data_IF_171871919623
#
_entry.id   IF_171871919623
#
_cell.length_a   1.000
_cell.length_b   1.000
_cell.length_c   1.000
_cell.angle_alpha   90.00
_cell.angle_beta   90.00
_cell.angle_gamma   90.00
#
_symmetry.space_group_name_H-M   'P 1'
#
loop_
_entity.id
_entity.type
_entity.pdbx_description
1 polymer ?
#
# COMPACT_ATOMS: atom_id res chain seq x y z
N UNK A 1 8.77 -11.83 -24.46
CA UNK A 1 7.78 -12.69 -24.30
C UNK A 1 7.14 -13.94 -23.58
N UNK A 2 6.86 -14.35 -22.56
CA UNK A 2 6.48 -15.83 -22.42
C UNK A 2 5.60 -16.36 -23.24
N UNK A 3 5.77 -17.28 -23.19
CA UNK A 3 4.68 -18.20 -24.46
C UNK A 3 3.72 -18.68 -23.88
N UNK A 4 3.50 -18.91 -22.42
CA UNK A 4 2.13 -19.31 -21.76
C UNK A 4 1.29 -18.12 -22.27
N UNK A 5 1.35 -16.82 -21.91
CA UNK A 5 0.21 -15.93 -21.68
C UNK A 5 -0.06 -15.37 -23.17
N UNK A 6 0.76 -15.66 -23.80
CA UNK A 6 0.73 -14.27 -24.88
C UNK A 6 -0.39 -14.50 -25.62
N UNK A 7 -1.17 -15.57 -25.71
CA UNK A 7 -2.52 -15.83 -26.36
C UNK A 7 -3.58 -14.90 -26.01
N UNK A 8 -3.66 -15.19 -24.69
CA UNK A 8 -4.67 -14.44 -23.70
C UNK A 8 -4.14 -12.92 -23.48
N UNK A 9 -3.40 -12.75 -23.88
CA UNK A 9 -2.83 -11.18 -23.75
C UNK A 9 -3.20 -10.48 -24.54
N UNK A 10 -3.16 -11.30 -26.14
CA UNK A 10 -3.69 -10.79 -27.40
C UNK A 10 -5.36 -10.57 -27.44
N UNK A 11 -5.42 -11.68 -27.22
CA UNK A 11 -7.43 -11.70 -26.82
C UNK A 11 -7.56 -10.27 -26.09
N UNK A 12 -7.20 -10.60 -24.85
CA UNK A 12 -7.56 -9.25 -23.72
C UNK A 12 -7.51 -7.93 -24.10
N UNK A 13 -6.08 -7.67 -25.36
CA UNK A 13 -6.22 -6.60 -25.71
C UNK A 13 -7.34 -6.09 -26.63
N UNK A 14 -7.32 -7.21 -27.99
CA UNK A 14 -8.13 -6.75 -28.58
C UNK A 14 -9.79 -6.51 -28.05
N UNK A 15 -10.33 -7.35 -27.25
CA UNK A 15 -11.56 -7.31 -26.66
C UNK A 15 -11.62 -6.09 -25.38
N UNK A 16 -10.51 -5.99 -25.08
CA UNK A 16 -10.90 -4.65 -23.84
C UNK A 16 -10.63 -3.70 -23.86
N UNK A 17 -9.76 -2.95 -25.33
CA UNK A 17 -9.22 -2.12 -26.10
C UNK A 17 -10.46 -0.98 -25.53
N UNK A 18 -11.76 -1.36 -26.32
CA UNK A 18 -12.78 0.00 -26.04
C UNK A 18 -13.01 0.63 -24.07
N UNK A 19 -12.82 -0.59 -23.16
CA UNK A 19 -13.14 0.02 -21.68
C UNK A 19 -11.73 0.25 -21.59
N UNK A 20 -10.55 -0.05 -21.96
CA UNK A 20 -9.26 0.33 -21.31
C UNK A 20 -8.98 1.94 -22.20
N UNK A 21 -9.47 2.15 -22.94
CA UNK A 21 -9.19 3.45 -24.17
C UNK A 21 -10.26 4.32 -23.16
N UNK A 22 -11.37 4.27 -22.80
CA UNK A 22 -12.42 4.85 -22.16
C UNK A 22 -12.11 5.46 -20.67
N UNK A 23 -11.30 4.50 -19.71
CA UNK A 23 -10.87 4.94 -18.53
C UNK A 23 -9.11 4.94 -18.89
N UNK A 24 -8.23 5.70 -19.82
CA UNK A 24 -6.97 5.87 -19.19
C UNK A 24 -6.28 4.68 -19.38
N UNK A 25 -6.65 3.36 -19.62
CA UNK A 25 -5.87 2.27 -19.03
C UNK A 25 -4.92 1.59 -19.91
N UNK A 26 -3.78 1.27 -20.10
CA UNK A 26 -2.97 -0.04 -20.92
C UNK A 26 -2.72 -0.99 -20.30
N UNK A 27 -2.73 -2.40 -20.92
CA UNK A 27 -2.65 -3.63 -20.08
C UNK A 27 -1.20 -3.78 -20.15
N UNK A 28 -1.11 -4.09 -19.16
CA UNK A 28 0.40 -4.67 -18.85
C UNK A 28 0.62 -6.05 -18.36
N UNK A 29 1.86 -6.69 -18.38
CA UNK A 29 1.82 -8.18 -17.79
C UNK A 29 2.54 -8.35 -16.57
N UNK A 30 2.69 -9.17 -15.46
CA UNK A 30 3.70 -9.21 -14.67
C UNK A 30 3.48 -10.85 -14.51
N UNK A 31 4.65 -11.18 -14.21
CA UNK A 31 5.16 -12.58 -13.84
C UNK A 31 5.23 -13.08 -12.37
N UNK A 32 4.93 -13.74 -11.28
CA UNK A 32 4.78 -14.38 -10.20
C UNK A 32 5.02 -15.44 -10.04
N UNK A 33 6.14 -16.23 -8.66
CA UNK A 33 6.13 -17.21 -9.13
C UNK A 33 4.95 -18.09 -9.37
N UNK A 34 4.89 -18.82 -10.16
CA UNK A 34 3.42 -19.80 -10.04
C UNK A 34 2.33 -19.19 -10.76
N UNK A 35 2.52 -17.82 -11.35
CA UNK A 35 1.63 -16.94 -11.11
C UNK A 35 1.29 -16.01 -12.76
N UNK A 36 0.97 -15.65 -13.87
CA UNK A 36 1.04 -14.77 -14.99
C UNK A 36 -0.22 -13.96 -14.24
N UNK A 37 -0.39 -12.46 -13.99
CA UNK A 37 -1.05 -11.67 -13.77
C UNK A 37 -0.85 -10.38 -15.39
N UNK A 38 -2.53 -10.00 -15.64
CA UNK A 38 -2.57 -9.32 -16.88
C UNK A 38 -3.13 -7.90 -15.76
N UNK A 39 -2.53 -6.78 -15.53
CA UNK A 39 -3.03 -5.70 -14.68
C UNK A 39 -3.03 -4.40 -15.52
N UNK A 40 -3.94 -3.29 -15.50
CA UNK A 40 -4.38 -2.09 -16.25
C UNK A 40 -4.05 -0.94 -15.55
N UNK A 41 -2.93 -0.18 -16.12
CA UNK A 41 -2.20 1.22 -15.80
C UNK A 41 -2.42 2.15 -16.89
N UNK A 42 -2.63 3.43 -16.30
CA UNK A 42 -3.02 4.62 -17.20
C UNK A 42 -0.90 5.24 -17.30
N UNK A 43 -0.97 6.02 -18.13
CA UNK A 43 0.01 6.51 -18.69
C UNK A 43 0.74 7.43 -17.23
N UNK A 44 1.98 7.62 -17.21
CA UNK A 44 2.59 8.31 -15.96
C UNK A 44 1.86 9.72 -16.16
N UNK A 45 1.20 10.16 -15.06
CA UNK A 45 0.84 11.43 -15.21
C UNK A 45 1.98 12.89 -15.07
N UNK A 46 2.54 13.53 -15.74
CA UNK A 46 3.25 14.37 -15.76
C UNK A 46 3.18 15.68 -14.29
N UNK A 47 2.04 15.95 -14.09
CA UNK A 47 1.67 16.30 -12.58
C UNK A 47 1.75 15.98 -11.98
N UNK A 48 2.23 14.54 -11.32
CA UNK A 48 1.93 13.84 -10.22
C UNK A 48 3.39 13.02 -10.10
N UNK A 49 4.59 13.17 -10.18
CA UNK A 49 5.63 13.10 -9.87
C UNK A 49 5.72 11.46 -10.42
N UNK A 50 5.33 10.95 -11.48
CA UNK A 50 4.96 10.11 -11.86
C UNK A 50 4.04 8.69 -11.93
N UNK A 51 3.39 9.45 -10.97
CA UNK A 51 1.92 8.60 -10.23
C UNK A 51 1.27 8.36 -11.38
N UNK A 52 0.83 6.95 -11.35
CA UNK A 52 -0.22 6.07 -12.73
C UNK A 52 -1.85 6.14 -11.89
N UNK A 53 -2.47 6.15 -12.48
CA UNK A 53 -4.17 5.81 -12.81
C UNK A 53 -3.84 3.75 -12.80
N UNK A 54 -4.52 3.53 -11.77
CA UNK A 54 -4.19 2.24 -11.22
C UNK A 54 -6.08 1.56 -11.32
N UNK A 55 -5.81 -0.06 -12.16
CA UNK A 55 -7.08 -0.54 -12.12
C UNK A 55 -7.20 -1.36 -10.95
N UNK A 56 -8.02 -1.29 -9.81
CA UNK A 56 -8.26 -2.28 -9.04
C UNK A 56 -8.58 -3.81 -9.53
N UNK A 57 -8.63 -3.93 -10.59
CA UNK A 57 -9.26 -5.16 -11.28
C UNK A 57 -8.32 -5.83 -12.57
N UNK A 58 -8.12 -6.75 -11.84
CA UNK A 58 -6.44 -7.39 -12.19
C UNK A 58 -6.91 -8.90 -13.06
N UNK A 59 -6.54 -9.87 -14.29
CA UNK A 59 -6.86 -11.09 -14.14
C UNK A 59 -5.76 -12.24 -14.23
N UNK A 60 -6.06 -13.02 -13.26
CA UNK A 60 -5.04 -14.19 -13.09
C UNK A 60 -4.91 -15.30 -13.88
N UNK A 61 -4.07 -15.36 -13.80
CA UNK A 61 -3.51 -17.54 -14.53
C UNK A 61 -2.36 -18.29 -13.75
N UNK A 62 -3.26 -19.04 -13.12
CA UNK A 62 -2.16 -19.32 -11.88
C UNK A 62 -1.75 -20.75 -12.43
N UNK A 63 -0.70 -21.01 -12.87
CA UNK A 63 0.08 -22.26 -13.19
C UNK A 63 -0.03 -23.19 -12.44
N UNK A 64 0.09 -23.53 -10.97
CA UNK A 64 -0.14 -24.40 -10.09
C UNK A 64 -1.40 -25.16 -9.84
N UNK A 65 -2.38 -24.54 -10.48
CA UNK A 65 -3.90 -25.23 -10.69
C UNK A 65 -3.72 -25.90 -12.29
N UNK A 66 -3.11 -25.30 -12.77
CA UNK A 66 -2.87 -26.10 -14.88
C UNK A 66 -2.24 -27.00 -14.58
N UNK A 67 -2.87 -28.25 -15.30
CA UNK A 67 -2.59 -29.52 -15.62
C UNK A 67 -1.33 -29.53 -15.89
N UNK A 68 -0.68 -30.70 -15.60
CA UNK A 68 1.11 -30.44 -16.18
C UNK A 68 1.45 -30.86 -17.21
N UNK A 69 2.18 -30.35 -17.66
CA UNK A 69 3.07 -29.75 -19.05
C UNK A 69 1.98 -29.11 -19.88
N UNK A 70 0.61 -27.92 -20.00
CA UNK A 70 0.26 -27.15 -19.99
C UNK A 70 1.04 -26.15 -20.73
N UNK A 71 1.42 -25.80 -22.15
CA UNK A 71 1.97 -24.94 -22.46
C UNK A 71 1.36 -23.31 -22.62
N UNK A 72 0.35 -23.25 -22.39
CA UNK A 72 -0.66 -22.27 -22.56
C UNK A 72 -1.92 -21.92 -21.50
N UNK A 73 -1.75 -20.48 -20.98
CA UNK A 73 -2.58 -20.31 -19.99
C UNK A 73 -4.40 -20.53 -20.37
N UNK A 74 -5.40 -21.31 -20.11
CA UNK A 74 -6.72 -21.10 -20.60
C UNK A 74 -8.00 -19.83 -19.68
N UNK A 75 -8.75 -19.42 -19.96
CA UNK A 75 -9.66 -18.41 -19.68
C UNK A 75 -10.41 -19.77 -18.27
N UNK A 76 -10.36 -20.84 -18.76
CA UNK A 76 -10.99 -21.59 -17.36
C UNK A 76 -10.27 -21.58 -16.05
N UNK A 77 -9.23 -21.60 -16.12
CA UNK A 77 -8.52 -21.28 -14.92
C UNK A 77 -7.84 -20.08 -14.59
N UNK A 78 -8.72 -18.61 -15.13
CA UNK A 78 -7.77 -17.54 -14.75
C UNK A 78 -9.46 -17.28 -13.90
N UNK A 79 -8.98 -16.20 -12.82
CA UNK A 79 -10.13 -15.54 -11.84
C UNK A 79 -9.56 -14.19 -12.30
N UNK A 80 -10.66 -13.43 -12.14
CA UNK A 80 -10.73 -11.50 -11.63
C UNK A 80 -10.18 -11.52 -10.03
N UNK A 81 -8.98 -10.87 -9.94
CA UNK A 81 -9.06 -10.02 -8.74
C UNK A 81 -9.54 -8.71 -8.45
N UNK A 82 -10.14 -8.58 -7.40
CA UNK A 82 -10.86 -7.39 -7.40
C UNK A 82 -9.97 -6.69 -6.11
N UNK A 83 -9.45 -5.75 -6.57
CA UNK A 83 -8.74 -4.62 -5.01
C UNK A 83 -9.61 -4.48 -4.64
N UNK A 84 -9.69 -3.81 -2.96
CA UNK A 84 -10.65 -2.93 -2.45
C UNK A 84 -9.79 -2.01 -1.66
N UNK A 85 -9.35 -1.25 -2.64
CA UNK A 85 -8.25 0.15 -2.82
C UNK A 85 -9.31 1.61 -1.81
N UNK A 86 -9.40 1.76 -0.86
CA UNK A 86 -9.97 2.91 0.22
C UNK A 86 -9.48 3.44 0.50
N UNK A 87 -9.44 4.85 0.60
CA UNK A 87 -9.16 6.01 1.25
C UNK A 87 -10.04 5.81 3.04
N UNK A 88 -9.02 6.11 3.70
CA UNK A 88 -9.45 5.90 5.37
C UNK A 88 -8.96 7.32 6.31
N UNK A 89 -9.82 8.21 6.81
CA UNK A 89 -9.04 9.51 7.54
C UNK A 89 -8.15 8.84 8.71
N UNK A 90 -7.09 9.54 8.93
CA UNK A 90 -6.37 9.38 9.85
C UNK A 90 -7.24 9.97 11.40
N UNK A 91 -8.41 9.55 11.65
CA UNK A 91 -9.14 10.05 13.10
C UNK A 91 -9.66 12.55 12.65
N UNK A 92 -8.21 12.49 13.04
CA UNK A 92 -8.74 14.25 13.21
C UNK A 92 -7.45 15.50 12.85
N UNK A 93 -6.48 14.45 12.13
CA UNK A 93 -5.06 14.85 11.78
C UNK A 93 -5.60 15.78 10.17
N UNK A 94 -6.68 15.49 9.65
CA UNK A 94 -6.81 15.58 8.46
C UNK A 94 -6.70 14.81 7.34
N UNK A 95 -5.15 13.81 7.95
CA UNK A 95 -4.61 13.03 6.67
C UNK A 95 -5.13 11.78 6.43
N UNK A 96 -5.16 10.92 5.14
CA UNK A 96 -5.84 9.74 4.80
C UNK A 96 -4.42 9.24 4.52
N UNK A 97 -4.98 8.00 4.91
CA UNK A 97 -4.01 6.64 4.38
C UNK A 97 -5.40 5.80 3.33
N UNK A 98 -4.53 5.44 2.31
CA UNK A 98 -4.85 4.54 1.49
C UNK A 98 -4.08 2.94 1.15
N UNK A 99 -5.05 1.98 1.42
CA UNK A 99 -4.70 0.69 1.40
C UNK A 99 -5.45 -0.44 0.53
N UNK A 100 -5.29 -1.64 0.30
CA UNK A 100 -5.98 -2.52 0.09
C UNK A 100 -6.69 -3.23 1.24
N UNK A 101 -7.83 -2.73 1.00
CA UNK A 101 -8.09 -3.80 2.80
C UNK A 101 -8.96 -5.06 2.43
N UNK A 102 -9.18 -5.48 1.34
CA UNK A 102 -9.64 -6.74 1.10
C UNK A 102 -9.77 -7.54 -0.33
N UNK A 103 -9.48 -8.32 -1.07
CA UNK A 103 -9.48 -9.14 -1.96
C UNK A 103 -10.63 -9.58 -2.40
N UNK A 104 -11.02 -9.82 -3.65
CA UNK A 104 -12.51 -10.25 -3.79
C UNK A 104 -12.10 -11.51 -5.22
N UNK A 105 -11.75 -12.76 -5.27
CA UNK A 105 -11.29 -13.41 -6.28
C UNK A 105 -12.84 -14.16 -7.01
N UNK A 106 -12.62 -13.75 -8.31
CA UNK A 106 -14.05 -14.00 -9.29
C UNK A 106 -13.75 -15.12 -10.50
N UNK A 107 -14.35 -16.64 -10.43
CA UNK A 107 -13.69 -17.19 -11.74
C UNK A 107 -14.53 -16.56 -12.71
N UNK A 108 -13.40 -16.98 -13.73
CA UNK A 108 -14.03 -16.40 -15.23
C UNK A 108 -14.73 -17.92 -16.14
N UNK A 109 -16.06 -17.83 -15.29
CA UNK A 109 -17.22 -18.49 -15.64
C UNK A 109 -17.77 -18.51 -17.30
N UNK A 110 -17.43 -17.50 -17.86
CA UNK A 110 -18.13 -17.36 -19.11
C UNK A 110 -16.92 -17.56 -20.60
N UNK A 111 -17.22 -17.71 -21.37
CA UNK A 111 -16.40 -17.92 -22.75
C UNK A 111 -16.62 -17.00 -23.72
N UNK A 112 -15.31 -16.72 -24.90
CA UNK A 112 -15.74 -15.99 -25.70
C UNK A 112 -15.83 -14.44 -25.36
N UNK A 113 -16.76 -14.48 -26.47
CA UNK A 113 -17.63 -12.05 -26.18
C UNK A 113 -17.70 -11.99 -25.24
N UNK A 114 -18.71 -12.87 -24.32
CA UNK A 114 -19.69 -12.78 -23.17
C UNK A 114 -18.70 -12.17 -22.08
N UNK A 115 -17.89 -13.37 -22.06
CA UNK A 115 -16.81 -13.05 -20.87
C UNK A 115 -15.79 -11.71 -21.00
N UNK A 116 -15.75 -11.48 -22.75
CA UNK A 116 -14.71 -10.24 -22.39
C UNK A 116 -15.77 -9.07 -22.11
N UNK A 117 -17.36 -9.05 -22.41
CA UNK A 117 -18.32 -8.45 -21.94
C UNK A 117 -18.38 -7.93 -20.59
N UNK A 118 -18.55 -9.32 -19.76
CA UNK A 118 -18.57 -9.44 -18.38
C UNK A 118 -17.26 -8.84 -17.39
N UNK A 119 -15.82 -9.12 -18.07
CA UNK A 119 -14.86 -8.27 -17.59
C UNK A 119 -14.75 -6.74 -17.69
N UNK A 120 -15.20 -6.27 -19.03
CA UNK A 120 -15.11 -5.03 -19.19
C UNK A 120 -16.75 -3.88 -17.95
N UNK A 121 -17.29 -5.05 -17.59
CA UNK A 121 -18.33 -4.18 -16.92
C UNK A 121 -17.46 -4.23 -15.24
N UNK A 122 -17.05 -5.05 -14.91
CA UNK A 122 -16.18 -5.44 -14.07
C UNK A 122 -15.09 -4.48 -13.55
N UNK A 123 -14.70 -4.22 -14.61
CA UNK A 123 -13.56 -2.83 -14.77
C UNK A 123 -14.35 -1.58 -14.64
N UNK A 124 -15.38 -1.50 -15.84
CA UNK A 124 -15.74 -0.07 -15.58
C UNK A 124 -16.46 0.00 -13.75
N UNK A 125 -17.04 -0.79 -13.39
CA UNK A 125 -17.59 -0.51 -11.97
C UNK A 125 -16.74 -0.65 -10.95
N UNK A 126 -15.45 -0.65 -10.87
CA UNK A 126 -14.63 -0.78 -10.00
C UNK A 126 -13.77 0.71 -10.14
N UNK A 127 -14.11 1.11 -11.56
CA UNK A 127 -13.55 2.68 -11.92
C UNK A 127 -11.77 2.68 -11.52
N UNK A 128 -10.96 3.40 -12.51
CA UNK A 128 -9.71 3.52 -11.92
C UNK A 128 -9.16 4.29 -10.76
N UNK A 129 -7.88 4.49 -9.57
CA UNK A 129 -7.68 5.53 -8.95
C UNK A 129 -6.13 5.73 -9.62
N UNK A 130 -5.72 6.82 -9.00
CA UNK A 130 -3.98 6.93 -8.52
C UNK A 130 -3.84 6.94 -7.20
N UNK A 131 -2.72 6.08 -7.22
CA UNK A 131 -2.19 6.07 -5.76
C UNK A 131 -1.48 6.46 -4.68
N UNK A 132 -1.04 7.75 -5.34
CA UNK A 132 0.02 8.41 -4.67
C UNK A 132 -0.12 9.82 -4.83
N UNK A 133 -1.98 10.64 -4.92
CA UNK A 133 -2.13 11.60 -5.48
C UNK A 133 -2.23 12.83 -4.31
N UNK A 134 -2.48 12.72 -3.50
CA UNK A 134 -2.72 13.68 -1.79
C UNK A 134 -1.65 13.96 -1.24
N UNK A 135 -1.37 15.22 -1.41
CA UNK A 135 -0.26 15.61 -0.05
C UNK A 135 -0.90 15.69 0.97
N UNK A 136 -2.02 14.79 1.34
CA UNK A 136 -2.52 14.73 2.60
C UNK A 136 -2.21 13.08 3.23
N UNK A 137 -1.69 12.52 2.20
CA UNK A 137 -1.60 11.50 2.36
C UNK A 137 -0.50 11.15 3.24
N UNK A 138 -0.84 9.55 3.91
CA UNK A 138 0.97 8.62 5.23
C UNK A 138 0.67 7.53 3.99
N UNK A 139 1.95 7.45 3.11
CA UNK A 139 2.48 6.09 3.02
C UNK A 139 2.58 4.99 3.73
N UNK A 140 3.07 5.40 5.22
CA UNK A 140 3.45 4.25 5.86
C UNK A 140 2.30 3.87 6.55
N UNK A 141 1.83 2.53 5.93
CA UNK A 141 1.01 1.54 6.67
C UNK A 141 0.93 1.39 8.21
N UNK A 142 2.04 1.08 8.64
CA UNK A 142 2.67 0.63 9.92
C UNK A 142 2.19 2.05 10.88
N UNK A 143 2.91 3.10 10.27
CA UNK A 143 2.05 4.57 10.71
C UNK A 143 0.58 4.69 11.00
N UNK A 144 -0.03 4.59 10.00
CA UNK A 144 -1.28 4.52 9.92
C UNK A 144 -2.73 3.63 11.08
N UNK A 145 -1.96 2.13 11.26
CA UNK A 145 -1.95 1.30 11.90
C UNK A 145 -2.08 1.61 13.54
N UNK A 146 -0.99 2.56 13.69
CA UNK A 146 -0.42 2.51 14.72
C UNK A 146 -1.23 3.80 15.62
N UNK A 147 -1.41 4.76 14.56
CA UNK A 147 -2.71 5.67 14.62
C UNK A 147 -3.54 5.26 14.75
N UNK A 148 -4.42 4.35 14.27
CA UNK A 148 -5.50 4.19 14.62
C UNK A 148 -5.79 3.43 15.63
N UNK A 149 -4.77 2.80 16.07
CA UNK A 149 -5.02 1.38 17.55
C UNK A 149 -5.01 2.52 18.93
N UNK A 150 -3.80 3.24 19.05
CA UNK A 150 -3.96 4.63 19.81
C UNK A 150 -4.76 5.49 20.02
N UNK A 151 -5.28 5.90 18.59
CA UNK A 151 -6.52 6.80 18.35
C UNK A 151 -8.05 6.59 19.07
N UNK A 152 -8.13 4.98 18.48
CA UNK A 152 -9.80 4.31 18.88
C UNK A 152 -9.54 4.06 20.51
N UNK A 153 -8.53 3.55 20.75
CA UNK A 153 -8.16 3.36 21.94
C UNK A 153 -8.61 4.62 22.87
N UNK A 154 -8.16 5.78 22.58
CA UNK A 154 -8.07 7.18 23.29
C UNK A 154 -7.07 7.67 24.31
N UNK A 155 -5.81 6.75 23.87
CA UNK A 155 -4.40 6.54 24.62
C UNK A 155 -3.59 7.28 25.30
N UNK A 156 -3.90 8.35 23.70
CA UNK A 156 -2.80 9.85 23.92
C UNK A 156 -3.79 10.53 23.50
N UNK A 157 -3.97 12.04 24.23
CA UNK A 157 -4.88 12.69 24.06
C UNK A 157 -4.34 13.65 23.14
N UNK A 158 -3.36 13.86 23.11
CA UNK A 158 -2.39 14.98 21.91
C UNK A 158 -1.56 14.16 20.66
N UNK A 159 -2.22 13.08 20.46
CA UNK A 159 -1.86 12.40 18.77
C UNK A 159 -2.09 13.06 17.81
N UNK A 160 -0.75 13.11 16.95
CA UNK A 160 -1.02 13.50 16.01
C UNK A 160 0.08 12.89 14.96
N UNK A 161 -0.30 13.31 13.19
CA UNK A 161 0.40 13.02 12.22
C UNK A 161 1.33 13.97 11.82
N UNK A 162 2.71 14.33 12.01
CA UNK A 162 3.32 15.24 11.43
C UNK A 162 4.29 15.12 10.38
N UNK A 163 4.65 15.91 9.32
CA UNK A 163 5.67 15.98 8.28
C UNK A 163 7.52 16.27 9.20
N UNK A 164 8.04 15.38 8.76
CA UNK A 164 9.48 15.87 9.27
C UNK A 164 10.14 15.83 8.20
N UNK A 165 11.02 17.32 8.21
CA UNK A 165 11.42 17.25 6.97
C UNK A 165 12.72 17.02 6.84
N UNK A 166 13.30 16.04 6.43
CA UNK A 166 14.99 15.83 6.29
C UNK A 166 15.86 15.68 4.93
N UNK A 167 16.61 15.71 4.63
CA UNK A 167 17.82 15.83 3.96
C UNK A 167 17.55 15.81 2.79
N UNK A 168 17.02 13.95 2.59
CA UNK A 168 17.11 13.58 1.32
C UNK A 168 15.15 13.16 0.99
N UNK A 169 14.69 13.22 1.97
CA UNK A 169 13.36 12.57 2.04
C UNK A 169 12.65 13.32 3.09
N UNK A 170 11.14 13.85 2.79
CA UNK A 170 10.02 14.42 3.95
C UNK A 170 9.47 12.96 4.84
N UNK A 171 9.85 12.73 5.84
CA UNK A 171 9.15 11.06 6.76
C UNK A 171 8.21 11.59 7.66
N UNK A 172 6.96 11.14 7.20
CA UNK A 172 5.55 11.07 8.43
C UNK A 172 6.26 10.41 9.77
N UNK A 173 5.34 11.22 10.98
CA UNK A 173 5.45 10.63 12.11
C UNK A 173 4.81 10.73 12.92
N UNK A 174 4.53 9.68 13.59
CA UNK A 174 3.76 9.53 14.92
C UNK A 174 4.13 11.04 15.81
N UNK A 175 3.29 12.06 16.36
CA UNK A 175 3.97 12.67 17.50
C UNK A 175 2.80 13.11 18.60
N UNK A 176 3.26 13.22 20.11
CA UNK A 176 3.21 13.22 20.39
C UNK A 176 3.43 13.91 22.17
N UNK A 177 3.20 14.63 22.92
CA UNK A 177 4.09 14.12 24.71
C UNK A 177 4.25 13.62 24.96
N UNK A 178 5.01 13.46 25.89
CA UNK A 178 5.27 12.33 26.78
C UNK A 178 5.14 12.91 28.36
N UNK A 179 5.32 11.91 29.43
CA UNK A 179 4.50 12.25 30.58
C UNK A 179 5.73 13.44 31.49
N UNK A 180 6.92 14.02 30.67
CA UNK A 180 7.83 15.13 31.00
C UNK A 180 7.19 16.34 30.33
N UNK A 181 6.17 16.17 29.40
CA UNK A 181 6.04 16.99 28.36
C UNK A 181 6.92 17.71 26.78
N UNK A 182 7.70 16.65 27.24
CA UNK A 182 8.79 16.22 25.64
C UNK A 182 7.93 16.20 24.47
N UNK A 183 8.67 16.41 23.58
CA UNK A 183 7.58 16.28 22.24
C UNK A 183 8.32 14.82 21.34
N UNK A 184 7.71 14.26 21.31
CA UNK A 184 8.12 12.62 20.41
C UNK A 184 7.92 12.60 19.20
N UNK A 185 8.61 11.88 18.55
CA UNK A 185 8.18 11.89 17.36
C UNK A 185 8.79 10.36 17.06
N UNK A 186 8.32 9.52 16.30
CA UNK A 186 8.54 7.88 16.11
C UNK A 186 8.33 8.39 14.69
N UNK A 187 9.15 8.31 14.01
CA UNK A 187 9.63 8.60 12.09
C UNK A 187 9.12 6.87 11.80
N UNK A 188 8.48 6.54 10.66
CA UNK A 188 8.50 5.65 10.18
C UNK A 188 9.05 5.34 8.44
N UNK A 189 10.28 5.59 8.44
CA UNK A 189 10.92 5.63 7.39
C UNK A 189 12.29 4.63 7.48
N UNK A 190 12.47 3.53 6.22
CA UNK A 190 13.43 2.77 6.43
C UNK A 190 13.40 1.67 7.91
N UNK A 191 14.54 2.45 8.57
CA UNK A 191 14.44 1.99 10.08
C UNK A 191 13.69 3.27 10.78
N UNK A 192 12.75 2.74 11.93
CA UNK A 192 11.75 3.53 12.82
C UNK A 192 12.75 4.21 13.62
N UNK A 193 12.68 5.49 13.57
CA UNK A 193 13.71 6.56 14.39
C UNK A 193 12.78 7.36 15.30
N UNK A 194 13.06 7.27 16.80
CA UNK A 194 12.66 7.84 17.68
C UNK A 194 13.13 9.03 17.98
N UNK A 195 12.68 10.18 17.83
CA UNK A 195 13.33 11.85 18.05
C UNK A 195 12.85 12.40 19.61
N UNK A 196 12.83 13.21 20.39
CA UNK A 196 12.70 13.92 21.63
C UNK A 196 13.36 14.87 21.44
N UNK A 197 12.33 15.78 21.47
CA UNK A 197 12.55 17.60 21.25
C UNK A 197 13.62 17.78 20.13
N UNK A 198 13.47 17.00 18.74
CA UNK A 198 14.19 17.04 17.66
C UNK A 198 15.30 16.61 17.82
N UNK A 199 15.55 15.92 19.34
CA UNK A 199 17.28 15.48 18.83
C UNK A 199 17.14 13.75 18.17
N UNK A 200 17.38 12.82 17.67
CA UNK A 200 17.33 11.35 17.27
C UNK A 200 17.87 10.57 18.76
N UNK A 201 17.66 10.38 19.39
CA UNK A 201 17.44 9.30 20.35
C UNK A 201 17.84 7.83 20.47
N UNK A 202 17.38 7.60 19.24
CA UNK A 202 17.44 5.76 18.80
C UNK A 202 16.82 5.40 17.43
N UNK A 203 16.26 4.08 17.16
CA UNK A 203 16.21 3.27 16.25
C UNK A 203 15.22 2.23 17.05
N UNK A 204 13.86 2.13 16.17
CA UNK A 204 13.23 1.38 16.64
C UNK A 204 13.14 0.20 15.40
N UNK A 205 12.48 -1.49 15.54
CA UNK A 205 11.93 -1.96 14.79
C UNK A 205 10.59 -1.86 14.51
N UNK A 206 10.03 -1.37 12.91
CA UNK A 206 8.79 -0.98 12.74
C UNK A 206 7.93 -2.09 11.85
N UNK A 207 8.71 -3.53 12.21
CA UNK A 207 7.78 -4.69 12.34
C UNK A 207 7.05 -5.10 13.21
N UNK A 208 7.05 -4.19 14.54
CA UNK A 208 7.14 -4.83 16.00
C UNK A 208 5.93 -5.08 16.12
N UNK A 209 5.25 -5.85 16.74
CA UNK A 209 3.57 -5.98 16.97
C UNK A 209 3.75 -5.06 18.08
N UNK A 210 5.02 -4.07 18.88
CA UNK A 210 4.60 -3.46 20.13
C UNK A 210 4.80 -1.91 19.67
N UNK A 211 4.96 -1.28 18.41
CA UNK A 211 4.64 -0.06 18.41
C UNK A 211 4.06 1.02 19.24
N UNK A 212 2.33 0.37 19.31
CA UNK A 212 1.11 0.99 19.74
C UNK A 212 1.70 0.82 21.32
N UNK A 213 2.43 -0.06 22.02
CA UNK A 213 2.76 -0.09 23.64
C UNK A 213 3.73 0.33 23.46
N UNK A 214 4.60 0.77 22.55
CA UNK A 214 6.18 1.56 22.53
C UNK A 214 5.36 3.10 22.67
N UNK A 215 4.55 3.89 22.15
CA UNK A 215 3.78 4.83 22.40
C UNK A 215 3.53 4.80 23.83
N UNK A 216 2.40 3.93 24.14
CA UNK A 216 2.02 4.09 24.84
C UNK A 216 2.95 4.53 26.48
N UNK A 217 3.80 3.55 26.13
CA UNK A 217 4.79 3.45 27.70
C UNK A 217 6.21 4.46 27.50
N UNK A 218 6.30 5.31 25.99
CA UNK A 218 7.08 6.74 26.17
C UNK A 218 6.00 7.58 26.36
N UNK A 219 4.47 7.48 26.77
CA UNK A 219 3.44 8.52 27.05
C UNK A 219 3.64 8.39 28.25
N UNK A 220 3.60 7.44 29.23
CA UNK A 220 3.93 7.06 30.55
C UNK A 220 5.26 7.18 31.28
N UNK A 221 6.23 6.70 30.23
CA UNK A 221 7.55 7.39 31.51
C UNK A 221 8.11 5.94 32.00
N UNK A 222 7.47 4.88 31.58
CA UNK A 222 7.72 3.24 32.04
C UNK A 222 9.28 3.01 31.95
N UNK A 223 9.91 2.41 32.68
CA UNK A 223 11.37 1.90 33.11
C UNK A 223 11.67 1.02 32.16
N UNK A 224 10.81 0.37 31.49
CA UNK A 224 11.02 -0.53 30.33
C UNK A 224 11.74 0.21 28.41
N UNK A 225 10.88 1.08 28.88
CA UNK A 225 10.41 1.67 27.44
C UNK A 225 12.46 1.61 26.91
N UNK A 226 13.01 1.21 27.51
CA UNK A 226 14.95 1.67 27.23
C UNK A 226 15.12 0.42 26.32
N UNK A 227 14.42 -0.44 26.82
CA UNK A 227 14.65 -2.03 25.76
C UNK A 227 13.45 -2.16 24.31
N UNK A 228 13.16 -1.06 23.99
CA UNK A 228 12.00 -1.02 22.77
C UNK A 228 12.78 -0.40 21.83
N UNK A 229 13.95 0.13 22.09
CA UNK A 229 14.53 0.84 21.24
C UNK A 229 16.47 0.80 21.12
N UNK A 230 16.83 0.52 20.17
CA UNK A 230 18.19 0.85 20.20
C UNK A 230 18.37 1.99 19.95
N UNK A 231 19.35 2.44 21.20
CA UNK A 231 20.24 4.22 21.28
C UNK A 231 21.00 4.36 20.36
N UNK A 232 21.34 5.73 20.11
CA UNK A 232 22.09 6.52 19.11
C UNK A 232 23.34 6.00 19.93
N UNK A 233 24.28 5.42 18.80
CA UNK A 233 25.79 5.61 19.63
C UNK A 233 26.50 6.92 19.72
N UNK A 234 26.59 7.84 20.50
CA UNK A 234 27.01 9.41 20.55
C UNK A 234 28.06 9.86 19.80
N UNK A 235 28.76 8.56 18.90
CA UNK A 235 30.21 8.35 17.96
C UNK A 235 29.27 8.37 16.48
N UNK A 236 28.08 8.44 16.29
CA UNK A 236 27.21 7.93 14.36
C UNK A 236 26.76 8.68 14.13
N UNK A 237 27.00 9.71 13.26
CA UNK A 237 25.86 10.74 12.79
C UNK A 237 25.06 10.00 11.80
N UNK A 238 23.69 10.10 12.14
CA UNK A 238 22.54 9.75 11.27
C UNK A 238 22.63 10.04 9.81
N UNK A 239 22.43 9.44 8.57
CA UNK A 239 22.57 9.46 7.47
C UNK A 239 21.24 9.93 6.59
#
# INVERSE_FOLDING_TARGET
MRHYIRNRVAEAREHLRPVLKELGLNLMVSDRENQEEIYFVGKPLEHFDGNRLLSPVTIHFNRGIAPAGRKEAQWQDAYLCIEDWRLKPLGRTGRVHRRCWDYKFLPVEKTGKEMFAWMGRMIRKHEAFIYESEPEHVDSEELADTYWALFRGRKIKDLDIVTIEGGRWNHDALTFQDHLGRRIHMVYAGVGELMIDGELVGTFKMDTPFKTQFAERLKTGSSWVKGLYNPVDPGVKPR
#
